data_IF_304475627377
#
_entry.id   IF_304475627377
#
_cell.length_a   1.000
_cell.length_b   1.000
_cell.length_c   1.000
_cell.angle_alpha   90.00
_cell.angle_beta   90.00
_cell.angle_gamma   90.00
#
_symmetry.space_group_name_H-M   'P 1'
#
loop_
_entity.id
_entity.type
_entity.pdbx_description
1 polymer ?
#
# COMPACT_ATOMS: atom_id res chain seq x y z
N UNK A 1 -15.19 56.63 -45.12
CA UNK A 1 -15.90 55.16 -44.39
C UNK A 1 -15.18 54.78 -43.77
N UNK A 2 -15.83 53.58 -42.40
CA UNK A 2 -14.61 53.69 -41.34
C UNK A 2 -14.78 52.06 -41.67
N UNK A 3 -13.89 51.95 -41.23
CA UNK A 3 -12.78 49.98 -40.91
C UNK A 3 -13.73 49.99 -39.36
N UNK A 4 -14.54 49.06 -39.22
CA UNK A 4 -14.70 48.10 -38.06
C UNK A 4 -14.27 47.09 -37.68
N UNK A 5 -12.90 46.94 -36.82
CA UNK A 5 -12.50 46.30 -35.94
C UNK A 5 -13.65 45.15 -35.45
N UNK A 6 -13.25 43.67 -36.06
CA UNK A 6 -14.14 42.85 -35.50
C UNK A 6 -12.84 42.04 -34.29
N UNK A 7 -13.45 42.09 -33.33
CA UNK A 7 -12.28 41.26 -32.33
C UNK A 7 -12.83 40.06 -31.45
N UNK A 8 -12.33 39.43 -31.97
CA UNK A 8 -12.74 37.78 -31.42
C UNK A 8 -12.21 37.24 -29.75
N UNK A 9 -13.36 37.32 -29.36
CA UNK A 9 -13.19 36.65 -28.16
C UNK A 9 -12.91 34.91 -27.86
N UNK A 10 -11.34 34.69 -28.17
CA UNK A 10 -11.35 33.63 -27.65
C UNK A 10 -12.17 33.18 -26.18
N UNK A 11 -12.99 32.27 -25.72
CA UNK A 11 -13.00 32.06 -24.48
C UNK A 11 -12.99 30.48 -24.08
N UNK A 12 -11.67 30.61 -23.20
CA UNK A 12 -10.94 29.91 -22.49
C UNK A 12 -11.57 29.01 -21.60
N UNK A 13 -11.65 28.02 -22.03
CA UNK A 13 -13.06 27.08 -21.49
C UNK A 13 -11.73 25.57 -20.44
N UNK A 14 -11.56 26.37 -19.45
CA UNK A 14 -10.69 25.66 -18.30
C UNK A 14 -11.56 24.43 -18.12
N UNK A 15 -10.81 23.72 -18.57
CA UNK A 15 -11.66 21.49 -17.99
C UNK A 15 -10.13 21.99 -16.49
N UNK A 16 -11.27 21.34 -15.61
CA UNK A 16 -10.72 20.96 -14.41
C UNK A 16 -9.75 19.92 -15.00
N UNK A 17 -8.27 19.88 -14.50
CA UNK A 17 -7.53 18.64 -14.51
C UNK A 17 -8.04 17.33 -13.26
N UNK A 18 -8.89 16.87 -13.92
CA UNK A 18 -8.92 15.88 -12.43
C UNK A 18 -7.51 15.14 -12.73
N UNK A 19 -7.27 14.95 -11.01
CA UNK A 19 -5.85 14.72 -10.69
C UNK A 19 -6.32 12.81 -10.43
N UNK A 20 -6.15 12.23 -10.94
CA UNK A 20 -5.58 10.50 -10.57
C UNK A 20 -4.87 10.69 -9.76
N UNK A 21 -4.73 10.44 -8.24
CA UNK A 21 -4.17 9.82 -7.55
C UNK A 21 -4.25 8.04 -7.90
N UNK A 22 -3.06 7.76 -7.70
CA UNK A 22 -2.64 6.70 -8.07
C UNK A 22 -2.85 5.69 -6.81
N UNK A 23 -4.31 4.53 -6.97
CA UNK A 23 -4.48 4.23 -5.59
C UNK A 23 -3.70 3.01 -5.00
N UNK A 24 -3.69 3.20 -3.67
CA UNK A 24 -3.07 1.78 -3.10
C UNK A 24 -3.63 0.15 -3.05
N UNK A 25 -3.02 -0.32 -4.29
CA UNK A 25 -3.14 -1.67 -4.41
C UNK A 25 -3.02 -3.09 -3.51
N UNK A 26 -3.93 -3.93 -3.40
CA UNK A 26 -3.36 -4.95 -2.17
C UNK A 26 -1.88 -5.51 -2.75
N UNK A 27 -1.24 -5.50 -3.15
CA UNK A 27 0.07 -5.73 -3.47
C UNK A 27 0.93 -4.94 -2.58
N UNK A 28 0.55 -3.53 -2.65
CA UNK A 28 1.25 -1.97 -2.36
C UNK A 28 1.10 -2.54 -0.57
N UNK A 29 -0.04 -2.95 -0.10
CA UNK A 29 -0.58 -2.78 1.41
C UNK A 29 -0.06 -4.00 1.65
N UNK A 30 -0.24 -5.20 1.52
CA UNK A 30 1.07 -6.47 1.58
C UNK A 30 2.12 -6.37 1.98
N UNK A 31 2.96 -5.91 0.56
CA UNK A 31 4.40 -5.15 1.21
C UNK A 31 4.86 -4.30 1.75
N UNK A 32 3.84 -3.32 2.04
CA UNK A 32 3.86 -2.16 3.70
C UNK A 32 3.73 -2.87 4.83
N UNK A 33 2.89 -3.77 4.92
CA UNK A 33 2.73 -4.41 6.21
C UNK A 33 4.04 -5.79 6.06
N UNK A 34 4.62 -6.26 5.48
CA UNK A 34 5.68 -6.93 5.15
C UNK A 34 7.03 -6.28 5.81
N UNK A 35 6.71 -4.62 5.27
CA UNK A 35 7.56 -3.91 5.24
C UNK A 35 7.92 -3.29 6.87
N UNK A 36 6.96 -2.71 7.81
CA UNK A 36 6.27 -2.14 8.89
C UNK A 36 6.34 -3.54 10.05
N UNK A 37 6.45 -5.04 9.61
CA UNK A 37 6.50 -5.85 10.61
C UNK A 37 7.45 -6.64 10.32
N UNK A 38 8.42 -6.74 9.16
CA UNK A 38 9.46 -7.36 9.56
C UNK A 38 10.79 -6.27 9.72
N UNK A 39 10.32 -4.96 9.90
CA UNK A 39 11.57 -3.74 9.43
C UNK A 39 12.27 -3.61 8.31
N UNK A 40 11.70 -4.09 7.32
CA UNK A 40 12.49 -4.43 6.30
C UNK A 40 12.20 -2.96 4.77
N UNK A 41 13.04 -3.19 4.10
CA UNK A 41 12.61 -1.95 3.11
C UNK A 41 11.19 -2.10 1.94
N UNK A 42 10.90 -1.20 1.68
CA UNK A 42 9.24 -2.03 1.13
C UNK A 42 9.68 -2.30 -0.29
N UNK A 43 11.04 -2.14 -1.09
CA UNK A 43 11.95 -1.77 -2.49
C UNK A 43 12.14 -3.77 -2.61
N UNK A 44 12.49 -3.75 -1.82
CA UNK A 44 13.17 -5.30 -1.25
C UNK A 44 12.46 -6.59 -1.74
N UNK A 45 10.63 -5.97 -1.59
CA UNK A 45 9.58 -7.15 -0.89
C UNK A 45 9.35 -7.71 -2.41
N UNK A 46 9.23 -8.51 -3.26
CA UNK A 46 8.72 -9.04 -4.01
C UNK A 46 7.27 -9.41 -3.94
N UNK A 47 6.54 -8.94 -5.00
CA UNK A 47 5.37 -9.89 -5.33
C UNK A 47 5.57 -11.04 -6.55
N UNK A 48 5.05 -12.41 -5.88
CA UNK A 48 5.70 -13.26 -6.13
C UNK A 48 4.51 -13.88 -7.52
N UNK A 49 3.38 -13.32 -6.78
CA UNK A 49 1.76 -14.17 -7.50
C UNK A 49 0.39 -13.53 -7.27
N UNK A 50 -0.64 -13.17 -7.47
CA UNK A 50 -1.44 -12.88 -6.76
C UNK A 50 -2.82 -14.02 -7.59
N UNK A 51 -3.51 -14.57 -5.89
CA UNK A 51 -4.41 -15.53 -6.61
C UNK A 51 -5.52 -15.62 -5.61
N UNK A 52 -7.07 -15.96 -5.81
CA UNK A 52 -8.07 -15.93 -4.82
C UNK A 52 -7.77 -15.35 -3.92
N UNK A 53 -7.12 -13.62 -4.17
CA UNK A 53 -7.48 -13.01 -3.01
C UNK A 53 -6.49 -13.25 -2.22
N UNK A 54 -5.47 -13.74 -2.42
CA UNK A 54 -4.14 -14.08 -1.75
C UNK A 54 -2.62 -13.14 -2.42
N UNK A 55 -1.97 -12.25 -1.93
CA UNK A 55 -0.55 -11.80 -2.24
C UNK A 55 0.12 -12.95 -1.49
N UNK A 56 1.43 -13.46 -2.33
CA UNK A 56 2.59 -14.20 -2.23
C UNK A 56 3.72 -13.49 -2.78
N UNK A 57 4.49 -13.23 -1.25
CA UNK A 57 5.30 -12.34 -1.33
C UNK A 57 6.56 -13.15 -0.77
N UNK A 58 7.92 -12.65 -1.28
CA UNK A 58 9.16 -12.91 -0.46
C UNK A 58 10.07 -12.02 -0.77
N UNK A 59 11.36 -12.12 0.34
CA UNK A 59 12.13 -11.27 0.21
C UNK A 59 13.52 -11.75 0.36
N UNK A 60 15.03 -11.25 0.23
CA UNK A 60 15.81 -12.09 0.73
C UNK A 60 16.60 -11.04 1.70
N UNK A 61 17.02 -11.46 2.97
CA UNK A 61 16.70 -10.72 4.08
C UNK A 61 18.34 -10.14 3.94
N UNK A 62 18.79 -8.60 4.17
CA UNK A 62 20.28 -8.30 3.57
C UNK A 62 21.29 -8.59 4.49
N UNK A 63 20.97 -8.92 5.86
CA UNK A 63 22.01 -9.56 6.98
C UNK A 63 22.67 -10.66 6.90
N UNK A 64 21.82 -11.60 6.45
CA UNK A 64 21.69 -13.32 5.88
C UNK A 64 21.91 -13.80 5.13
N UNK A 65 21.35 -13.41 4.08
CA UNK A 65 20.21 -13.59 2.69
C UNK A 65 19.72 -14.98 2.79
N UNK A 66 18.92 -14.87 3.76
CA UNK A 66 18.06 -15.75 4.06
C UNK A 66 16.76 -15.33 3.02
N UNK A 67 15.73 -16.55 2.60
CA UNK A 67 15.13 -16.23 1.84
C UNK A 67 13.41 -16.43 2.60
N UNK A 68 13.21 -15.30 2.34
CA UNK A 68 11.67 -15.62 3.84
C UNK A 68 10.41 -15.06 2.18
N UNK A 69 9.39 -16.33 2.62
CA UNK A 69 8.18 -16.38 2.27
C UNK A 69 7.12 -15.98 2.88
N UNK A 70 6.35 -14.98 2.54
CA UNK A 70 4.53 -15.01 3.19
C UNK A 70 3.54 -14.68 2.16
N UNK A 71 2.68 -15.08 2.63
CA UNK A 71 0.97 -14.79 2.12
C UNK A 71 0.26 -13.76 2.89
N UNK A 72 -0.54 -13.01 1.96
CA UNK A 72 -1.24 -11.53 2.69
C UNK A 72 -2.68 -11.80 1.91
N UNK A 73 -3.34 -11.66 2.48
CA UNK A 73 -4.95 -11.04 1.96
C UNK A 73 -5.76 -9.98 2.59
N UNK A 74 -6.52 -8.96 2.48
CA UNK A 74 -7.37 -8.23 3.14
C UNK A 74 -8.58 -8.90 3.51
N UNK A 75 -9.41 -8.33 4.73
CA UNK A 75 -10.34 -8.33 5.47
C UNK A 75 -11.23 -7.10 5.94
N UNK A 76 -11.64 -6.64 4.92
CA UNK A 76 -12.01 -5.27 5.74
C UNK A 76 -10.57 -4.12 5.61
N UNK A 77 -10.47 -3.45 6.42
CA UNK A 77 -9.48 -2.71 7.00
C UNK A 77 -8.08 -3.54 7.53
N UNK A 78 -8.65 -4.69 7.58
CA UNK A 78 -7.39 -5.42 8.37
C UNK A 78 -6.69 -6.34 7.20
N UNK A 79 -5.02 -6.81 7.45
CA UNK A 79 -4.06 -7.11 6.77
C UNK A 79 -4.49 -7.96 7.42
N UNK A 80 -3.93 -9.57 7.04
CA UNK A 80 -4.10 -10.61 7.31
C UNK A 80 -2.81 -11.35 6.70
N UNK A 81 -1.81 -12.47 7.70
CA UNK A 81 -0.92 -12.53 7.42
C UNK A 81 -0.39 -13.79 7.73
N UNK A 82 0.72 -14.28 7.11
CA UNK A 82 0.97 -16.17 7.45
C UNK A 82 2.25 -16.19 6.57
N UNK A 83 3.53 -16.61 7.25
CA UNK A 83 4.71 -17.42 6.78
C UNK A 83 3.95 -18.43 5.18
N UNK A 84 4.80 -18.76 3.98
CA UNK A 84 4.30 -19.26 3.28
C UNK A 84 3.80 -20.58 3.80
N UNK A 85 4.40 -21.40 4.60
CA UNK A 85 3.23 -22.83 5.27
C UNK A 85 2.85 -22.69 6.05
N UNK A 86 3.00 -21.42 7.34
CA UNK A 86 2.30 -21.00 8.66
C UNK A 86 0.76 -20.95 8.62
N UNK A 87 0.22 -20.76 9.76
CA UNK A 87 -0.93 -20.47 9.68
C UNK A 87 -1.28 -18.72 9.58
N UNK A 88 -2.44 -18.49 9.48
CA UNK A 88 -3.30 -17.39 9.07
C UNK A 88 -3.18 -16.85 10.78
N UNK A 89 -2.73 -15.36 10.93
CA UNK A 89 -2.51 -14.59 11.70
C UNK A 89 -4.06 -14.43 12.58
N UNK A 90 -4.64 -15.01 13.24
CA UNK A 90 -5.94 -14.14 13.21
C UNK A 90 -6.87 -14.89 14.48
N UNK A 91 -5.96 -15.48 15.34
CA UNK A 91 -5.91 -15.55 16.79
C UNK A 91 -5.93 -14.41 17.45
N UNK A 92 -6.74 -14.57 18.55
CA UNK A 92 -7.15 -13.50 19.34
C UNK A 92 -5.65 -12.76 20.15
N UNK A 93 -4.70 -13.11 20.14
CA UNK A 93 -3.51 -13.44 20.95
C UNK A 93 -2.18 -12.41 19.61
N UNK A 94 -2.75 -12.80 18.43
CA UNK A 94 -2.03 -12.19 17.27
C UNK A 94 -2.05 -11.10 17.30
N UNK A 95 -1.33 -9.83 16.74
CA UNK A 95 -1.45 -8.79 16.16
C UNK A 95 -2.51 -8.68 15.67
N UNK A 96 -2.75 -6.88 15.52
CA UNK A 96 -3.64 -6.54 14.50
C UNK A 96 -3.22 -5.70 13.54
N UNK A 97 -2.94 -5.89 12.46
CA UNK A 97 -2.49 -5.30 11.42
C UNK A 97 -3.64 -4.63 11.11
N UNK A 98 -3.61 -3.21 10.74
CA UNK A 98 -4.50 -2.08 10.00
C UNK A 98 -4.49 -1.16 8.59
N UNK A 99 -4.86 -0.93 8.17
CA UNK A 99 -4.57 0.58 7.25
C UNK A 99 -5.48 1.12 6.98
N UNK A 100 -4.61 2.54 6.53
CA UNK A 100 -5.48 4.22 6.13
C UNK A 100 -4.80 4.44 5.33
N UNK A 101 -5.91 5.00 3.83
CA UNK A 101 -5.55 5.33 2.52
C UNK A 101 -6.04 7.07 2.92
N UNK A 102 -4.92 7.58 2.68
CA UNK A 102 -5.35 8.99 2.66
C UNK A 102 -4.56 9.82 1.85
N UNK A 103 -4.80 10.11 -0.07
CA UNK A 103 -4.45 10.23 -0.53
C UNK A 103 -3.72 9.40 -1.28
N UNK A 104 -2.04 10.02 -1.40
CA UNK A 104 -0.97 9.38 -1.91
C UNK A 104 -0.44 8.42 -0.70
N UNK A 105 -1.07 8.56 0.63
CA UNK A 105 -0.42 8.20 1.85
C UNK A 105 -0.98 7.08 1.98
N UNK A 106 -0.26 5.92 2.59
CA UNK A 106 -0.55 4.74 3.59
C UNK A 106 -0.01 4.77 5.07
N UNK A 107 -0.80 4.50 6.13
CA UNK A 107 -0.53 4.80 6.95
C UNK A 107 -0.68 2.95 7.47
N UNK A 108 0.27 2.12 7.93
CA UNK A 108 -0.18 0.82 8.63
C UNK A 108 0.21 1.04 10.35
N UNK A 109 -0.91 0.65 10.98
CA UNK A 109 -1.05 0.24 12.34
C UNK A 109 -0.97 -1.04 12.73
N UNK A 110 0.08 -1.37 13.45
CA UNK A 110 0.20 -2.78 14.19
C UNK A 110 -0.18 -2.66 15.28
N UNK A 111 -0.83 -3.94 16.01
CA UNK A 111 -1.17 -3.71 17.61
C UNK A 111 -0.92 -5.33 17.96
N UNK A 112 -0.67 -5.27 19.24
CA UNK A 112 -0.05 -5.99 20.01
C UNK A 112 -1.07 -6.65 21.08
N UNK A 113 -2.22 -6.17 21.17
CA UNK A 113 -3.31 -6.44 21.94
C UNK A 113 -2.69 -5.95 23.97
N UNK A 114 -1.15 -5.88 24.08
CA UNK A 114 -0.61 -5.12 24.95
C UNK A 114 -0.74 -3.74 25.51
N UNK A 115 -1.41 -3.03 24.51
CA UNK A 115 -1.47 -1.66 25.11
C UNK A 115 -0.09 -1.19 24.16
N UNK A 116 0.54 -1.82 24.04
CA UNK A 116 1.49 -1.31 22.51
C UNK A 116 0.98 -1.84 21.09
N UNK A 117 1.75 -0.29 20.46
CA UNK A 117 1.41 -0.60 19.24
C UNK A 117 2.68 0.18 18.19
N UNK A 118 3.03 -0.14 16.71
CA UNK A 118 3.36 0.33 15.80
C UNK A 118 2.94 1.46 14.70
N UNK A 119 3.44 2.78 14.44
CA UNK A 119 2.82 2.79 13.03
C UNK A 119 3.85 3.43 12.21
N UNK A 120 3.50 2.89 10.90
CA UNK A 120 4.60 3.11 9.62
C UNK A 120 3.76 3.80 8.64
N UNK A 121 4.46 4.98 8.08
CA UNK A 121 3.55 5.80 6.81
C UNK A 121 4.61 5.45 5.19
N UNK A 122 3.61 5.41 4.55
CA UNK A 122 4.43 5.28 3.64
C UNK A 122 3.73 6.13 2.21
N UNK A 123 4.56 6.27 1.09
CA UNK A 123 4.13 6.83 -0.21
C UNK A 123 3.60 6.27 -1.18
N UNK A 124 2.97 6.61 -1.99
CA UNK A 124 2.66 5.50 -3.56
C UNK A 124 3.91 5.52 -4.02
N UNK A 125 4.19 6.31 -4.02
CA UNK A 125 5.83 6.37 -5.07
C UNK A 125 6.98 5.44 -4.18
N UNK A 126 6.84 4.80 -3.34
CA UNK A 126 7.87 3.69 -2.68
C UNK A 126 7.52 2.01 -3.19
N UNK A 127 6.44 2.25 -4.08
CA UNK A 127 6.22 0.75 -4.44
C UNK A 127 6.08 0.58 -5.95
#
# INVERSE_FOLDING_TARGET
MGFKKMALMVGLLAFPAVSFSAEFTQADLCRAMVSATMGRDVSIIHVDRQSGGITHLSYNRPSDNSHWAMRCRLDGNRIIWATDTGRWRTHKLDEVITYEVSGDRLTITQDWGDGSASVDEFTKAQF
#
